data_IF_032809355715
#
_entry.id   IF_032809355715
#
_cell.length_a   1.000
_cell.length_b   1.000
_cell.length_c   1.000
_cell.angle_alpha   90.00
_cell.angle_beta   90.00
_cell.angle_gamma   90.00
#
_symmetry.space_group_name_H-M   'P 1'
#
loop_
_entity.id
_entity.type
_entity.pdbx_description
1 polymer ?
#
# COMPACT_ATOMS: atom_id res chain seq x y z
N UNK A 1 26.50 -43.74 -25.11
CA UNK A 1 26.27 -42.61 -26.00
C UNK A 1 24.48 -42.59 -26.66
N UNK A 2 23.84 -43.71 -27.42
CA UNK A 2 22.79 -43.37 -27.85
C UNK A 2 21.85 -43.72 -26.88
N UNK A 3 21.91 -44.66 -25.55
CA UNK A 3 21.09 -45.30 -24.61
C UNK A 3 20.64 -43.59 -23.53
N UNK A 4 21.85 -43.07 -23.67
CA UNK A 4 21.55 -41.69 -22.52
C UNK A 4 21.04 -40.71 -23.21
N UNK A 5 21.06 -40.46 -24.69
CA UNK A 5 20.84 -39.22 -25.41
C UNK A 5 18.74 -39.65 -25.54
N UNK A 6 18.96 -40.95 -25.68
CA UNK A 6 17.25 -41.15 -25.81
C UNK A 6 16.83 -40.88 -23.65
N UNK A 7 17.30 -41.18 -23.14
CA UNK A 7 16.84 -40.62 -21.67
C UNK A 7 16.32 -39.79 -21.33
N UNK A 8 17.62 -38.88 -21.77
CA UNK A 8 16.93 -37.51 -21.72
C UNK A 8 15.88 -37.21 -22.68
N UNK A 9 15.78 -36.93 -23.71
CA UNK A 9 14.51 -37.27 -25.32
C UNK A 9 13.54 -37.46 -23.85
N UNK A 10 13.17 -38.63 -24.06
CA UNK A 10 12.03 -38.84 -22.83
C UNK A 10 11.59 -37.88 -21.54
N UNK A 11 12.43 -37.60 -20.94
CA UNK A 11 12.53 -36.63 -19.58
C UNK A 11 12.06 -35.53 -20.12
N UNK A 12 12.46 -34.52 -20.98
CA UNK A 12 12.41 -33.63 -21.81
C UNK A 12 10.44 -33.19 -22.18
N UNK A 13 10.36 -34.35 -22.95
CA UNK A 13 9.43 -34.52 -23.87
C UNK A 13 7.94 -34.92 -22.94
N UNK A 14 8.40 -35.63 -20.92
CA UNK A 14 7.42 -36.02 -20.30
C UNK A 14 7.40 -34.34 -19.55
N UNK A 15 8.18 -33.72 -19.43
CA UNK A 15 8.62 -32.46 -18.94
C UNK A 15 7.28 -31.42 -19.49
N UNK A 16 7.24 -30.93 -20.91
CA UNK A 16 6.38 -30.61 -21.57
C UNK A 16 5.09 -30.71 -21.91
N UNK A 17 5.00 -31.78 -21.91
CA UNK A 17 3.64 -32.70 -21.49
C UNK A 17 3.03 -32.06 -20.05
N UNK A 18 3.91 -32.81 -18.96
CA UNK A 18 3.29 -32.28 -17.56
C UNK A 18 3.10 -30.54 -17.49
N UNK A 19 3.83 -29.61 -18.08
CA UNK A 19 4.03 -28.56 -18.16
C UNK A 19 2.41 -27.93 -18.69
N UNK A 20 2.73 -28.80 -20.44
CA UNK A 20 1.31 -28.29 -20.90
C UNK A 20 -0.32 -29.13 -20.18
N UNK A 21 -0.20 -29.81 -19.59
CA UNK A 21 -1.64 -30.10 -18.79
C UNK A 21 -1.68 -29.50 -17.71
N UNK A 22 -0.37 -28.74 -16.90
CA UNK A 22 -0.76 -27.85 -15.98
C UNK A 22 -1.58 -26.55 -16.03
N UNK A 23 -0.49 -26.13 -17.43
CA UNK A 23 -1.06 -25.21 -18.15
C UNK A 23 -2.76 -25.19 -18.28
N UNK A 24 -3.50 -26.01 -19.22
CA UNK A 24 -5.11 -26.09 -18.84
C UNK A 24 -5.54 -25.93 -17.79
N UNK A 25 -5.25 -26.27 -16.65
CA UNK A 25 -5.46 -26.57 -15.19
C UNK A 25 -5.76 -24.61 -14.66
N UNK A 26 -4.62 -24.18 -15.03
CA UNK A 26 -4.11 -22.81 -14.82
C UNK A 26 -4.94 -21.32 -15.79
N UNK A 27 -5.40 -22.04 -16.69
CA UNK A 27 -6.18 -21.30 -18.16
C UNK A 27 -7.17 -22.37 -18.65
N UNK A 28 -8.22 -22.57 -18.10
CA UNK A 28 -9.40 -23.75 -18.70
C UNK A 28 -9.81 -23.22 -20.08
N UNK A 29 -8.96 -23.93 -20.94
CA UNK A 29 -10.02 -23.33 -22.22
C UNK A 29 -11.31 -23.23 -22.34
N UNK A 30 -11.78 -22.20 -22.49
CA UNK A 30 -13.27 -21.97 -22.44
C UNK A 30 -13.92 -22.78 -23.77
N UNK A 31 -13.96 -24.00 -24.07
CA UNK A 31 -14.31 -24.78 -25.26
C UNK A 31 -16.17 -24.30 -25.08
N UNK A 32 -16.46 -23.08 -25.40
CA UNK A 32 -18.04 -22.96 -25.75
C UNK A 32 -18.27 -21.96 -26.10
N UNK A 33 -18.26 -22.28 -27.78
CA UNK A 33 -19.34 -21.39 -29.01
C UNK A 33 -18.39 -21.46 -30.46
N UNK A 34 -18.29 -21.98 -31.17
CA UNK A 34 -18.17 -22.27 -32.66
C UNK A 34 -19.24 -21.01 -32.81
N UNK A 35 -19.47 -20.03 -33.00
CA UNK A 35 -20.18 -19.23 -33.17
C UNK A 35 -19.06 -18.14 -34.28
N UNK A 36 -19.08 -17.85 -35.20
CA UNK A 36 -17.95 -16.55 -36.02
C UNK A 36 -17.98 -15.81 -35.42
N UNK A 37 -16.94 -15.30 -34.60
CA UNK A 37 -16.42 -14.31 -34.37
C UNK A 37 -15.32 -13.96 -34.54
N UNK A 38 -14.59 -13.85 -35.89
CA UNK A 38 -13.72 -13.10 -37.20
C UNK A 38 -13.49 -11.42 -36.03
N UNK A 39 -11.94 -11.48 -35.38
CA UNK A 39 -11.72 -10.85 -35.19
C UNK A 39 -12.44 -9.13 -34.58
N UNK A 40 -13.41 -9.42 -33.57
CA UNK A 40 -14.18 -7.94 -33.43
C UNK A 40 -13.09 -7.59 -32.74
N UNK A 41 -12.21 -6.20 -33.63
CA UNK A 41 -11.50 -5.19 -33.11
C UNK A 41 -12.55 -4.26 -32.23
N UNK A 42 -12.51 -4.23 -30.90
CA UNK A 42 -13.37 -4.05 -29.91
C UNK A 42 -14.44 -2.73 -30.52
N UNK A 43 -15.61 -2.85 -30.35
CA UNK A 43 -16.37 -1.87 -31.12
C UNK A 43 -16.10 -0.13 -31.14
N UNK A 44 -16.01 0.08 -31.87
CA UNK A 44 -15.69 1.93 -31.04
C UNK A 44 -16.04 2.22 -30.28
N UNK A 45 -17.38 2.02 -29.88
CA UNK A 45 -18.25 2.63 -28.73
C UNK A 45 -17.93 1.80 -27.36
N UNK A 46 -17.35 0.81 -27.31
CA UNK A 46 -16.40 -0.10 -26.30
C UNK A 46 -15.27 0.72 -26.13
N UNK A 47 -14.71 1.07 -27.14
CA UNK A 47 -12.71 2.14 -26.85
C UNK A 47 -13.49 3.43 -26.17
N UNK A 48 -14.62 4.03 -26.77
CA UNK A 48 -15.05 4.77 -26.65
C UNK A 48 -15.61 5.16 -24.97
N UNK A 49 -16.25 4.19 -24.96
CA UNK A 49 -16.61 3.87 -23.17
C UNK A 49 -15.45 3.33 -22.39
N UNK A 50 -14.96 2.37 -22.32
CA UNK A 50 -14.02 2.14 -21.90
C UNK A 50 -12.70 3.31 -21.69
N UNK A 51 -12.44 4.36 -22.54
CA UNK A 51 -11.54 5.77 -22.44
C UNK A 51 -12.31 6.98 -21.56
N UNK A 52 -13.63 6.58 -22.14
CA UNK A 52 -14.61 8.02 -20.48
C UNK A 52 -14.14 7.15 -19.27
N UNK A 53 -14.50 5.88 -18.87
CA UNK A 53 -14.19 5.56 -17.98
C UNK A 53 -12.31 5.58 -17.32
N UNK A 54 -11.62 5.72 -18.18
CA UNK A 54 -10.19 6.16 -17.66
C UNK A 54 -10.16 8.04 -17.54
N UNK A 55 -10.41 8.32 -18.43
CA UNK A 55 -10.43 10.07 -18.40
C UNK A 55 -10.76 10.71 -17.02
N UNK A 56 -12.18 10.14 -17.17
CA UNK A 56 -12.85 9.77 -15.30
C UNK A 56 -12.13 9.62 -14.36
N UNK A 57 -11.50 8.59 -14.39
CA UNK A 57 -11.04 8.35 -13.42
C UNK A 57 -9.59 8.60 -12.90
N UNK A 58 -8.73 9.40 -14.27
CA UNK A 58 -7.67 10.13 -14.05
C UNK A 58 -8.38 11.44 -13.65
N UNK A 59 -9.22 12.07 -13.87
CA UNK A 59 -10.18 13.42 -13.36
C UNK A 59 -9.87 13.20 -11.90
N UNK A 60 -10.40 11.97 -11.69
CA UNK A 60 -10.87 11.97 -9.89
C UNK A 60 -9.85 11.88 -9.50
N UNK A 61 -8.19 11.34 -9.66
CA UNK A 61 -7.06 11.04 -9.47
C UNK A 61 -6.54 12.36 -8.90
N UNK A 62 -6.28 13.09 -10.41
CA UNK A 62 -5.63 14.06 -10.64
C UNK A 62 -6.39 15.30 -9.30
N UNK A 63 -7.67 15.30 -9.33
CA UNK A 63 -8.35 15.86 -8.37
C UNK A 63 -8.34 15.33 -6.85
N UNK A 64 -8.00 13.93 -6.16
CA UNK A 64 -6.94 13.41 -4.97
C UNK A 64 -6.57 14.19 -5.26
N UNK A 65 -5.42 14.07 -6.42
CA UNK A 65 -3.83 14.74 -5.76
C UNK A 65 -3.58 16.08 -4.96
N UNK A 66 -4.52 16.72 -6.03
CA UNK A 66 -4.98 18.32 -5.11
C UNK A 66 -5.18 18.63 -4.17
N UNK A 67 -6.15 17.25 -3.45
CA UNK A 67 -6.70 17.46 -2.03
C UNK A 67 -5.56 16.73 -1.17
N UNK A 68 -5.46 15.76 -1.05
CA UNK A 68 -4.45 14.85 -0.70
C UNK A 68 -2.80 15.23 -0.58
N UNK A 69 -2.35 16.32 -1.77
CA UNK A 69 -0.99 16.27 -1.81
C UNK A 69 -0.44 17.40 -0.38
N UNK A 70 -1.07 18.37 -0.47
CA UNK A 70 -0.68 19.29 1.02
C UNK A 70 -0.67 18.05 2.41
N UNK A 71 -1.30 17.27 2.50
CA UNK A 71 -1.15 16.29 3.19
C UNK A 71 -0.43 15.42 4.16
N UNK A 72 0.37 14.88 2.67
CA UNK A 72 1.07 14.52 2.85
C UNK A 72 2.83 14.83 1.58
N UNK A 73 4.02 14.28 3.24
CA UNK A 73 5.51 14.42 2.58
C UNK A 73 5.74 13.01 2.30
N UNK A 74 7.05 13.56 1.47
CA UNK A 74 7.60 12.22 1.39
C UNK A 74 9.26 12.67 2.06
N UNK A 75 9.49 11.12 2.57
CA UNK A 75 10.44 10.95 3.29
C UNK A 75 11.96 10.31 2.41
N UNK A 76 13.27 10.83 2.24
CA UNK A 76 13.99 9.90 2.12
C UNK A 76 14.60 9.28 2.97
N UNK A 77 14.99 7.96 2.87
CA UNK A 77 15.11 7.02 3.79
C UNK A 77 16.14 6.12 3.07
N UNK A 78 17.23 5.45 3.79
CA UNK A 78 18.06 4.44 3.71
C UNK A 78 18.14 3.17 4.63
N UNK A 79 17.64 2.51 3.86
CA UNK A 79 17.35 0.67 3.66
C UNK A 79 18.36 0.04 3.74
N UNK A 80 19.13 -0.67 4.75
CA UNK A 80 20.47 -1.20 3.92
C UNK A 80 21.13 -0.88 3.14
N UNK A 81 21.55 0.45 2.79
CA UNK A 81 22.12 1.28 1.68
C UNK A 81 21.40 1.23 0.47
N UNK A 82 20.21 1.12 0.29
CA UNK A 82 19.58 1.28 -0.69
C UNK A 82 18.32 2.67 -0.40
N UNK A 83 18.63 3.69 -1.30
CA UNK A 83 17.57 5.23 -0.71
C UNK A 83 16.24 4.40 -1.44
N UNK A 84 15.22 4.63 -0.33
CA UNK A 84 13.90 4.91 -0.72
C UNK A 84 13.16 5.96 -0.71
N UNK A 85 12.16 6.22 -0.80
CA UNK A 85 11.04 7.38 -0.80
C UNK A 85 10.09 6.30 0.12
N UNK A 86 9.25 7.30 1.16
CA UNK A 86 8.19 6.49 1.78
C UNK A 86 7.49 7.98 2.01
N UNK A 87 6.17 7.05 2.34
CA UNK A 87 5.02 8.99 2.37
C UNK A 87 5.00 8.68 3.64
N UNK A 88 4.74 10.11 4.20
CA UNK A 88 4.92 10.78 5.66
C UNK A 88 3.01 11.18 5.70
N UNK A 89 2.38 11.08 6.41
CA UNK A 89 0.77 11.72 6.71
C UNK A 89 1.05 12.70 7.74
N UNK A 90 0.43 13.84 7.20
CA UNK A 90 0.38 15.25 8.23
C UNK A 90 -0.54 14.78 9.17
N UNK A 91 -0.87 13.98 10.53
CA UNK A 91 -1.61 14.20 12.10
C UNK A 91 -1.63 14.97 12.32
N UNK A 92 -0.96 16.16 12.86
CA UNK A 92 -0.88 16.90 13.37
C UNK A 92 -0.43 18.12 12.72
N UNK A 93 -0.63 19.54 12.77
CA UNK A 93 0.18 21.09 12.71
C UNK A 93 1.39 21.18 12.06
N UNK A 94 1.94 20.53 13.38
CA UNK A 94 3.40 20.35 13.18
C UNK A 94 4.01 19.16 13.31
N UNK A 95 3.08 17.78 12.94
CA UNK A 95 3.49 16.14 12.83
C UNK A 95 3.13 15.39 11.49
N UNK A 96 4.60 14.60 11.26
CA UNK A 96 4.37 13.50 10.11
C UNK A 96 4.28 12.28 11.16
N UNK A 97 3.47 11.60 10.66
CA UNK A 97 3.79 10.07 10.53
C UNK A 97 4.16 9.15 9.58
N UNK A 98 5.22 8.27 9.51
CA UNK A 98 5.72 7.61 8.49
C UNK A 98 5.97 6.03 9.01
N UNK A 99 5.45 5.16 8.23
CA UNK A 99 6.03 3.66 8.43
C UNK A 99 7.29 3.43 8.10
N UNK A 100 8.07 3.37 8.70
CA UNK A 100 9.70 3.16 8.30
C UNK A 100 10.40 2.08 9.29
N UNK A 101 10.96 1.01 8.15
CA UNK A 101 11.27 0.01 9.44
C UNK A 101 12.35 0.03 10.09
N UNK A 102 12.73 -0.55 11.71
CA UNK A 102 13.35 -0.38 12.61
C UNK A 102 14.84 -0.50 12.06
N UNK A 103 15.34 -0.73 10.94
CA UNK A 103 16.54 -1.08 10.60
C UNK A 103 17.20 0.32 9.40
N UNK A 104 16.02 1.27 9.47
CA UNK A 104 15.79 2.73 8.01
C UNK A 104 16.12 3.87 8.93
N UNK A 105 17.39 4.34 7.84
CA UNK A 105 17.66 5.66 8.41
C UNK A 105 16.91 6.77 7.73
N UNK A 106 16.85 7.96 8.38
CA UNK A 106 15.64 8.93 7.46
C UNK A 106 16.70 10.12 7.60
N UNK A 107 16.58 10.50 5.94
CA UNK A 107 17.23 11.32 5.59
C UNK A 107 17.30 12.52 5.47
N UNK A 108 15.90 12.98 4.59
CA UNK A 108 16.04 14.49 4.92
C UNK A 108 14.49 13.98 4.18
N UNK A 109 13.60 15.42 4.43
CA UNK A 109 11.96 15.26 3.42
C UNK A 109 11.97 15.71 1.82
N UNK A 110 11.65 15.12 1.42
CA UNK A 110 11.78 15.72 -0.40
C UNK A 110 11.19 17.15 0.00
N UNK A 111 11.81 17.94 -1.05
CA UNK A 111 12.26 19.39 -1.03
C UNK A 111 12.02 20.42 0.30
N UNK A 112 12.69 19.97 1.13
CA UNK A 112 13.02 20.40 2.50
C UNK A 112 14.22 20.10 2.22
N UNK A 113 14.51 21.66 3.57
CA UNK A 113 15.61 21.74 4.01
C UNK A 113 15.93 21.33 5.23
N UNK A 114 14.84 21.89 5.78
CA UNK A 114 14.87 21.42 7.46
C UNK A 114 15.33 19.75 8.33
N UNK A 115 16.01 20.08 9.25
CA UNK A 115 16.53 19.13 10.19
C UNK A 115 15.33 18.20 10.22
N UNK A 116 15.53 16.78 10.20
CA UNK A 116 13.97 15.74 10.83
C UNK A 116 14.50 15.98 12.06
N UNK A 117 13.52 15.91 13.25
CA UNK A 117 13.27 15.78 14.78
C UNK A 117 12.35 14.95 14.78
N UNK A 118 12.91 13.97 15.09
CA UNK A 118 12.26 12.29 15.70
C UNK A 118 11.51 12.63 17.02
N UNK A 119 9.86 12.50 17.04
CA UNK A 119 9.55 13.11 18.27
C UNK A 119 9.28 11.22 19.36
N UNK A 120 8.77 10.68 18.69
CA UNK A 120 8.74 9.54 19.31
C UNK A 120 8.52 8.48 17.91
N UNK A 121 9.31 7.22 18.35
CA UNK A 121 9.47 5.97 17.20
C UNK A 121 8.31 5.01 18.23
N UNK A 122 7.99 3.83 17.47
CA UNK A 122 7.28 2.77 17.93
C UNK A 122 7.44 1.34 17.05
N UNK A 123 8.48 0.69 17.46
CA UNK A 123 9.63 -0.60 17.03
C UNK A 123 8.78 -1.58 16.65
N UNK A 124 7.92 -1.29 17.69
CA UNK A 124 6.33 -2.71 17.70
C UNK A 124 5.56 -2.68 16.27
N UNK A 125 5.63 -1.19 15.56
CA UNK A 125 4.16 -1.04 14.33
C UNK A 125 5.52 -0.26 13.32
N UNK A 126 6.71 -0.09 13.64
CA UNK A 126 7.41 0.39 13.04
C UNK A 126 6.78 1.76 11.93
N UNK A 127 6.59 2.39 13.30
CA UNK A 127 5.60 4.00 12.89
C UNK A 127 6.67 4.82 13.75
N UNK A 128 7.01 6.16 12.85
CA UNK A 128 7.68 6.97 13.50
C UNK A 128 6.99 8.47 13.32
N UNK A 129 6.89 8.82 14.57
CA UNK A 129 6.64 10.83 14.39
C UNK A 129 7.99 11.49 14.56
N UNK A 130 7.30 12.37 13.17
CA UNK A 130 8.11 13.49 13.05
C UNK A 130 7.76 15.09 13.04
N UNK A 131 8.85 15.98 13.48
CA UNK A 131 8.53 17.49 13.80
C UNK A 131 9.08 18.11 12.55
N UNK A 132 7.84 18.69 11.79
CA UNK A 132 8.05 19.53 10.55
C UNK A 132 7.33 20.81 11.13
N UNK A 133 7.84 22.06 10.50
CA UNK A 133 6.73 23.29 10.40
C UNK A 133 5.72 23.39 10.17
N UNK A 134 4.86 23.62 11.17
CA UNK A 134 3.36 24.41 11.38
C UNK A 134 2.64 24.57 10.18
N UNK A 135 1.80 23.95 10.12
CA UNK A 135 0.94 23.88 8.60
C UNK A 135 -0.16 23.27 9.06
N UNK A 136 -0.85 24.01 9.71
CA UNK A 136 -2.99 23.22 10.26
C UNK A 136 -3.75 23.45 8.97
N UNK A 137 -3.32 24.14 7.53
CA UNK A 137 -4.49 23.74 6.47
C UNK A 137 -4.21 22.44 5.88
N UNK A 138 -3.36 21.52 6.79
CA UNK A 138 -3.01 20.38 5.93
C UNK A 138 -3.34 18.88 6.26
N UNK A 139 -3.71 19.13 7.79
CA UNK A 139 -4.14 18.10 8.64
C UNK A 139 -5.04 16.92 8.22
N UNK A 140 -4.70 15.34 8.36
CA UNK A 140 -5.57 14.75 7.83
C UNK A 140 -6.49 14.49 8.39
N UNK A 141 -8.08 14.47 7.50
CA UNK A 141 -9.52 14.24 8.18
C UNK A 141 -9.30 13.03 8.70
N UNK A 142 -9.45 12.15 10.08
CA UNK A 142 -9.71 10.91 10.39
C UNK A 142 -11.32 10.67 10.58
N UNK A 143 -11.68 9.63 10.08
CA UNK A 143 -12.81 9.26 9.68
C UNK A 143 -13.40 8.73 11.66
N UNK A 144 -14.30 8.73 12.35
CA UNK A 144 -14.78 8.29 13.59
C UNK A 144 -15.52 7.58 13.32
N UNK A 145 -16.25 6.74 12.39
CA UNK A 145 -17.28 5.55 11.58
C UNK A 145 -16.86 4.46 11.70
N UNK A 146 -17.26 3.42 11.98
CA UNK A 146 -16.53 1.88 11.33
C UNK A 146 -16.86 2.16 10.09
N UNK A 147 -15.56 2.12 8.98
CA UNK A 147 -15.96 1.76 7.63
C UNK A 147 -16.52 0.35 7.18
N UNK A 148 -17.60 0.17 6.78
CA UNK A 148 -18.20 -0.99 6.10
C UNK A 148 -17.07 -1.31 5.35
N UNK A 149 -16.04 -2.15 5.74
CA UNK A 149 -14.97 -2.78 4.76
C UNK A 149 -15.69 -3.83 3.74
N UNK A 150 -16.60 -4.40 4.00
CA UNK A 150 -17.20 -5.69 3.35
C UNK A 150 -17.24 -5.17 1.84
N UNK A 151 -17.68 -3.97 1.45
CA UNK A 151 -18.07 -3.41 0.29
C UNK A 151 -16.63 -3.15 -1.14
N UNK A 152 -16.87 -4.07 -2.22
CA UNK A 152 -15.72 -3.42 -3.54
C UNK A 152 -15.60 -2.18 -4.03
N UNK A 153 -15.03 -1.55 -4.17
CA UNK A 153 -14.89 -0.14 -4.11
C UNK A 153 -13.52 0.42 -4.13
N UNK A 154 -12.98 1.15 -5.43
CA UNK A 154 -12.06 1.83 -5.61
C UNK A 154 -11.58 2.88 -4.76
N UNK A 155 -9.75 3.13 -4.68
CA UNK A 155 -9.26 3.76 -3.60
C UNK A 155 -7.85 4.17 -4.15
N UNK A 156 -7.35 4.59 -3.80
CA UNK A 156 -5.53 5.49 -4.29
C UNK A 156 -4.78 4.85 -2.91
N UNK A 157 -3.48 4.75 -3.59
CA UNK A 157 -2.59 4.16 -3.29
C UNK A 157 -1.63 5.41 -2.92
N UNK A 158 -1.15 5.87 -1.91
CA UNK A 158 -0.03 7.38 -2.01
C UNK A 158 1.07 6.21 -1.86
N UNK A 159 1.90 6.51 -2.81
CA UNK A 159 3.42 6.29 -2.54
C UNK A 159 4.44 6.83 -2.60
N UNK A 160 5.50 6.94 -1.74
CA UNK A 160 6.77 8.33 -2.12
C UNK A 160 7.38 7.89 -2.83
N UNK A 161 7.87 8.94 -4.40
CA UNK A 161 8.81 8.95 -4.87
C UNK A 161 9.72 10.15 -5.06
N UNK A 162 11.03 10.51 -5.89
CA UNK A 162 11.79 11.50 -5.68
C UNK A 162 11.24 12.13 -6.32
N UNK A 163 10.01 13.10 -6.86
CA UNK A 163 9.00 13.77 -7.27
C UNK A 163 7.92 13.85 -6.02
N UNK A 164 8.22 13.54 -5.08
CA UNK A 164 6.77 13.97 -4.14
C UNK A 164 5.97 12.52 -4.03
N UNK A 165 4.57 12.52 -3.67
CA UNK A 165 3.62 11.49 -3.74
C UNK A 165 3.05 11.42 -5.07
N UNK A 166 3.22 9.81 -4.79
CA UNK A 166 2.25 9.50 -6.28
C UNK A 166 1.21 8.66 -6.18
N UNK A 167 0.36 8.99 -6.78
CA UNK A 167 -0.97 8.40 -6.32
C UNK A 167 -1.26 7.25 -7.57
N UNK A 168 -1.58 5.94 -7.33
CA UNK A 168 -2.01 4.56 -8.01
C UNK A 168 -3.59 4.67 -7.45
N UNK A 169 -4.49 4.61 -8.59
CA UNK A 169 -5.71 3.68 -8.17
C UNK A 169 -5.75 2.29 -8.13
N UNK A 170 -6.49 1.74 -7.22
CA UNK A 170 -6.80 -0.15 -6.66
C UNK A 170 -8.17 0.12 -6.83
N UNK A 171 -8.12 -0.83 -7.22
CA UNK A 171 -9.95 -1.49 -6.79
C UNK A 171 -9.33 -2.66 -5.45
N UNK A 172 -10.02 -2.30 -4.45
CA UNK A 172 -10.04 -3.14 -3.33
C UNK A 172 -11.79 -4.16 -3.61
N UNK A 173 -10.99 -5.23 -3.90
CA UNK A 173 -12.48 -6.66 -4.35
C UNK A 173 -13.60 -6.96 -2.88
N UNK A 174 -12.57 -7.32 -1.94
CA UNK A 174 -13.01 -7.63 -0.31
C UNK A 174 -12.01 -7.46 0.46
N UNK A 175 -12.37 -6.71 1.25
CA UNK A 175 -11.65 -6.70 2.44
C UNK A 175 -12.05 -7.13 3.94
N UNK A 176 -11.51 -8.70 4.07
CA UNK A 176 -11.67 -9.43 5.58
C UNK A 176 -11.24 -8.24 6.71
N UNK A 177 -11.28 -9.01 7.52
CA UNK A 177 -10.39 -8.23 9.32
C UNK A 177 -9.50 -9.30 9.66
N UNK A 178 -8.59 -9.75 9.81
CA UNK A 178 -7.55 -10.33 10.85
C UNK A 178 -7.22 -9.85 12.32
N UNK A 179 -7.63 -10.35 12.71
CA UNK A 179 -7.13 -10.60 14.42
C UNK A 179 -5.36 -9.93 14.23
N UNK A 180 -5.33 -9.56 15.25
CA UNK A 180 -3.67 -8.93 15.57
C UNK A 180 -3.52 -7.86 16.83
N UNK A 181 -2.01 -8.57 17.68
CA UNK A 181 -2.06 -7.91 18.30
C UNK A 181 -1.27 -6.68 19.22
N UNK A 182 -1.15 -6.07 18.04
CA UNK A 182 -0.45 -4.57 17.93
C UNK A 182 -1.50 -3.82 17.48
N UNK A 183 -2.61 -3.93 16.85
CA UNK A 183 -3.73 -3.19 16.64
C UNK A 183 -4.81 -3.33 16.99
N UNK A 184 -5.50 -2.54 17.79
CA UNK A 184 -7.13 -2.93 18.68
C UNK A 184 -8.28 -3.22 17.75
N UNK A 185 -7.63 -2.40 16.24
CA UNK A 185 -8.69 -3.68 15.38
C UNK A 185 -8.28 -3.90 14.30
N UNK A 186 -7.22 -4.60 14.51
CA UNK A 186 -6.55 -5.78 13.80
C UNK A 186 -6.47 -4.84 12.76
N UNK A 187 -5.72 -5.87 11.43
CA UNK A 187 -5.76 -5.57 10.35
C UNK A 187 -6.34 -6.15 9.35
N UNK A 188 -7.00 -5.03 7.89
CA UNK A 188 -7.78 -5.00 6.87
C UNK A 188 -6.43 -5.97 6.00
N UNK A 189 -7.27 -7.27 5.38
CA UNK A 189 -6.71 -8.01 4.14
C UNK A 189 -6.98 -7.23 2.88
N UNK A 190 -6.23 -6.71 2.42
CA UNK A 190 -6.28 -6.11 1.27
C UNK A 190 -6.50 -7.55 0.11
N UNK A 191 -7.93 -7.54 0.06
CA UNK A 191 -7.98 -8.62 -1.10
C UNK A 191 -7.69 -8.05 -2.85
N UNK A 192 -6.81 -8.96 -2.71
CA UNK A 192 -6.02 -9.00 -4.73
C UNK A 192 -5.03 -8.70 -4.33
N UNK A 193 -4.19 -8.96 -5.73
CA UNK A 193 -2.60 -8.60 -5.88
C UNK A 193 -2.48 -6.85 -5.82
N UNK A 194 -2.34 -6.29 -4.21
CA UNK A 194 -1.88 -5.52 -4.08
C UNK A 194 -0.54 -5.06 -4.21
N UNK A 195 -0.25 -4.38 -5.51
CA UNK A 195 1.43 -2.97 -5.74
C UNK A 195 1.15 -2.55 -4.69
N UNK A 196 0.98 -1.97 -4.09
CA UNK A 196 1.04 -1.83 -2.88
C UNK A 196 1.87 -1.50 -2.05
N UNK A 197 3.24 -0.83 -2.21
CA UNK A 197 4.11 -0.79 -1.13
C UNK A 197 4.19 -0.75 0.25
N UNK A 198 5.01 -1.61 1.30
CA UNK A 198 4.61 -1.28 2.43
C UNK A 198 4.70 -0.26 2.94
N UNK A 199 4.25 0.56 3.81
CA UNK A 199 4.32 2.15 4.02
C UNK A 199 3.64 2.88 3.18
N UNK A 200 2.90 2.66 2.09
CA UNK A 200 1.89 3.30 1.11
C UNK A 200 0.59 3.76 1.93
N UNK A 201 -0.08 4.98 1.79
CA UNK A 201 -1.25 5.95 2.48
C UNK A 201 -2.30 5.11 1.58
N UNK A 202 -3.52 4.72 2.06
CA UNK A 202 -4.62 3.97 0.94
C UNK A 202 -5.58 5.23 1.76
N UNK A 203 -5.95 5.85 0.38
CA UNK A 203 -7.33 7.02 0.35
C UNK A 203 -8.57 6.67 0.05
N UNK A 204 -9.56 7.07 0.33
CA UNK A 204 -10.71 7.05 -0.89
C UNK A 204 -10.64 8.19 -2.07
N UNK A 205 -11.62 7.63 -2.83
CA UNK A 205 -11.59 8.57 -3.60
C UNK A 205 -12.06 10.13 -3.86
N UNK A 206 -12.72 9.82 -2.66
CA UNK A 206 -13.16 11.61 -1.60
C UNK A 206 -12.27 12.34 -0.62
N UNK A 207 -10.91 11.44 -0.62
CA UNK A 207 -9.79 12.22 -0.06
C UNK A 207 -9.75 11.67 1.71
N UNK A 208 -10.74 10.69 1.85
CA UNK A 208 -10.62 10.32 3.55
C UNK A 208 -9.61 9.16 3.89
N UNK A 209 -8.96 9.62 4.61
CA UNK A 209 -7.93 8.40 5.00
C UNK A 209 -8.51 6.75 5.73
N UNK A 210 -8.51 5.75 4.26
CA UNK A 210 -8.59 4.42 4.80
C UNK A 210 -8.09 4.13 5.61
N UNK A 211 -5.93 4.01 5.29
CA UNK A 211 -5.26 3.38 6.18
C UNK A 211 -4.07 3.62 5.40
N UNK A 212 -3.25 2.50 6.43
CA UNK A 212 -1.72 2.09 5.85
C UNK A 212 -1.25 0.88 5.82
N UNK A 213 -0.78 0.43 4.58
CA UNK A 213 -0.47 -0.73 3.86
C UNK A 213 1.03 -1.07 4.79
N UNK A 214 0.73 -2.37 5.40
CA UNK A 214 1.74 -3.05 5.54
C UNK A 214 2.71 -4.14 5.04
N UNK A 215 3.16 -4.89 5.99
CA UNK A 215 3.26 -6.33 5.52
C UNK A 215 2.80 -7.40 6.98
N UNK A 216 2.20 -8.20 6.99
CA UNK A 216 2.09 -9.15 7.77
C UNK A 216 2.46 -10.47 7.45
N UNK A 217 2.50 -11.15 8.09
CA UNK A 217 3.21 -12.75 8.07
C UNK A 217 3.55 -12.81 5.85
N UNK A 218 3.98 -11.89 5.97
CA UNK A 218 4.33 -12.22 4.27
C UNK A 218 3.51 -11.82 3.51
N UNK A 219 2.19 -10.56 3.74
CA UNK A 219 1.03 -10.40 2.67
C UNK A 219 0.84 -8.99 3.03
N UNK A 220 0.36 -8.60 1.98
CA UNK A 220 -0.11 -7.32 2.27
C UNK A 220 -1.32 -6.63 3.07
N UNK A 221 -1.46 -6.07 4.37
CA UNK A 221 -2.37 -5.38 5.31
C UNK A 221 -2.50 -4.27 5.16
N UNK A 222 -3.85 -3.88 5.34
CA UNK A 222 -3.88 -2.10 5.84
C UNK A 222 -4.30 -1.80 7.46
N UNK A 223 -3.58 -1.16 7.90
CA UNK A 223 -3.90 -0.58 9.22
C UNK A 223 -4.82 0.32 8.72
N UNK A 224 -6.20 0.31 9.72
CA UNK A 224 -7.01 1.27 9.42
C UNK A 224 -6.92 2.67 10.12
N UNK A 225 -7.56 3.40 9.65
CA UNK A 225 -7.42 5.34 9.89
C UNK A 225 -7.31 5.29 11.21
N UNK A 226 -8.40 4.35 11.91
CA UNK A 226 -8.19 4.41 13.26
C UNK A 226 -7.30 3.92 13.95
N UNK A 227 -6.86 2.92 14.07
CA UNK A 227 -5.62 2.21 14.24
C UNK A 227 -4.36 3.29 14.56
N UNK A 228 -4.57 4.02 13.57
CA UNK A 228 -3.20 4.40 13.20
C UNK A 228 -3.35 5.91 14.03
N UNK A 229 -4.83 6.47 14.12
CA UNK A 229 -5.20 7.29 15.28
C UNK A 229 -5.14 7.23 16.47
N UNK A 230 -5.19 6.07 17.21
CA UNK A 230 -4.72 5.29 18.45
C UNK A 230 -3.30 5.32 18.23
N UNK A 231 -2.60 4.51 17.47
CA UNK A 231 -0.93 4.97 17.90
C UNK A 231 -0.42 5.85 17.88
N UNK A 232 -1.14 6.97 17.41
CA UNK A 232 -0.14 8.27 17.38
C UNK A 232 -0.51 8.81 18.56
N UNK A 233 -2.12 8.86 18.98
CA UNK A 233 -2.08 9.28 20.66
C UNK A 233 -1.38 8.44 21.40
N UNK A 234 -0.91 6.64 21.71
CA UNK A 234 -0.30 6.21 22.39
C UNK A 234 1.15 6.46 22.50
N UNK A 235 1.78 7.08 21.13
CA UNK A 235 3.38 7.74 20.94
C UNK A 235 3.47 8.82 21.65
N UNK A 236 2.44 9.77 21.84
CA UNK A 236 2.49 11.39 21.97
C UNK A 236 1.89 11.56 23.40
N UNK A 237 1.07 10.06 24.26
CA UNK A 237 1.36 9.82 25.67
C UNK A 237 2.24 9.91 26.54
N UNK A 238 2.27 11.02 27.18
CA UNK A 238 3.83 11.02 28.50
C UNK A 238 4.42 9.68 29.00
N UNK A 239 5.06 9.32 28.78
CA UNK A 239 6.32 8.39 29.20
C UNK A 239 5.44 8.05 30.71
N UNK A 240 5.13 6.76 30.97
CA UNK A 240 4.31 6.63 32.74
C UNK A 240 5.54 6.57 33.28
N UNK A 241 5.46 7.44 34.59
CA UNK A 241 6.37 7.45 35.39
C UNK A 241 6.49 6.23 35.79
N UNK A 242 7.48 4.96 35.81
CA UNK A 242 7.30 3.88 36.85
C UNK A 242 8.04 2.67 35.82
N UNK A 243 7.80 2.69 34.77
CA UNK A 243 9.06 1.76 33.92
C UNK A 243 10.34 1.92 33.83
N UNK A 244 10.93 1.15 34.69
CA UNK A 244 12.38 1.18 34.83
C UNK A 244 12.76 0.16 33.83
N UNK A 245 13.91 0.31 33.23
CA UNK A 245 14.55 -0.13 32.27
C UNK A 245 14.96 -1.40 32.88
N UNK A 246 14.73 -2.51 31.76
CA UNK A 246 14.94 -3.42 32.61
C UNK A 246 16.68 -3.82 32.48
N UNK A 247 17.07 -3.83 33.95
CA UNK A 247 18.81 -4.01 33.89
C UNK A 247 19.74 -4.51 33.28
N UNK A 248 20.20 -3.34 32.15
CA UNK A 248 21.49 -3.97 31.75
C UNK A 248 22.40 -5.22 32.70
N UNK A 249 22.73 -6.42 32.54
CA UNK A 249 23.18 -7.11 33.48
C UNK A 249 24.34 -7.54 31.79
#
# INVERSE_FOLDING_TARGET
>A
MARETRMLLIVITLSVIVLAVLSQFRFPHTEGGAHEISGATPLPLERLAARATYDELATIIAELGRRVGPQVRVLRVDAAGEQRYVPALRVRPDLLLAHVRGDTRILSIVDTAAPIDVVAFDAERELVLLRVPADASSVVAFQSGSQSAARPRYVAAVEGTPGGPALRPLFLGRTDRIEDEHYEEGLLVLGGVLLASPGSLIFGLDGTLVGLCVIDDGYAAGVTSRSIQSAVDRMLAPAQPGAEPPGGS
#
